data_IF_003627286683
#
_entry.id   IF_003627286683
#
_cell.length_a   1.000
_cell.length_b   1.000
_cell.length_c   1.000
_cell.angle_alpha   90.00
_cell.angle_beta   90.00
_cell.angle_gamma   90.00
#
_symmetry.space_group_name_H-M   'P 1'
#
loop_
_entity.id
_entity.type
_entity.pdbx_description
1 polymer ?
#
# COMPACT_ATOMS: atom_id res chain seq x y z
N UNK A 1 -18.89 -19.85 12.12
CA UNK A 1 -18.06 -20.68 10.65
C UNK A 1 -18.71 -21.51 9.81
N UNK A 2 -18.92 -21.04 8.53
CA UNK A 2 -19.19 -21.50 7.41
C UNK A 2 -19.10 -22.98 6.52
N UNK A 3 -17.35 -22.71 7.06
CA UNK A 3 -16.75 -23.64 6.45
C UNK A 3 -15.36 -23.88 7.34
N UNK A 4 -15.60 -24.49 8.38
CA UNK A 4 -14.35 -25.19 9.45
C UNK A 4 -13.14 -25.78 8.58
N UNK A 5 -13.21 -26.98 7.72
CA UNK A 5 -12.20 -27.53 6.82
C UNK A 5 -11.50 -26.54 6.29
N UNK A 6 -11.82 -25.36 5.79
CA UNK A 6 -11.06 -24.33 4.85
C UNK A 6 -9.88 -23.59 5.94
N UNK A 7 -10.33 -23.52 7.19
CA UNK A 7 -9.48 -22.99 7.94
C UNK A 7 -8.54 -24.13 8.78
N UNK A 8 -9.14 -25.30 8.73
CA UNK A 8 -8.07 -26.22 9.73
C UNK A 8 -7.37 -27.06 8.45
N UNK A 9 -7.59 -27.17 7.53
CA UNK A 9 -7.11 -28.04 6.53
C UNK A 9 -6.29 -27.35 5.44
N UNK A 10 -6.43 -26.43 5.63
CA UNK A 10 -5.43 -25.67 4.19
C UNK A 10 -3.81 -25.97 4.62
N UNK A 11 -3.11 -25.26 4.06
CA UNK A 11 -1.87 -25.46 4.38
C UNK A 11 -1.09 -24.20 4.77
N UNK A 12 -0.07 -24.03 5.51
CA UNK A 12 0.41 -22.82 6.02
C UNK A 12 0.43 -21.97 5.03
N UNK A 13 0.58 -20.55 5.42
CA UNK A 13 0.57 -19.55 4.73
C UNK A 13 1.71 -19.11 4.37
N UNK A 14 1.93 -19.02 3.12
CA UNK A 14 3.33 -18.33 2.48
C UNK A 14 3.73 -17.07 3.14
N UNK A 15 5.10 -17.11 4.06
CA UNK A 15 5.77 -15.80 4.44
C UNK A 15 6.51 -15.17 3.47
N UNK A 16 6.08 -14.31 3.09
CA UNK A 16 6.96 -13.22 2.24
C UNK A 16 8.09 -12.13 2.86
N UNK A 17 8.93 -12.06 2.33
CA UNK A 17 10.00 -11.01 2.72
C UNK A 17 10.60 -10.48 1.55
N UNK A 18 10.69 -9.17 1.07
CA UNK A 18 11.43 -8.69 0.06
C UNK A 18 12.52 -8.01 0.29
N UNK A 19 13.81 -9.03 0.05
CA UNK A 19 15.26 -8.64 0.61
C UNK A 19 15.79 -7.86 -0.55
N UNK A 20 15.20 -7.30 -1.39
CA UNK A 20 16.06 -6.37 -3.10
C UNK A 20 15.12 -5.31 -2.52
N UNK A 21 14.24 -4.67 -1.40
CA UNK A 21 13.73 -4.03 -0.97
C UNK A 21 15.18 -3.10 -1.43
N UNK A 22 14.90 -1.32 -2.10
CA UNK A 22 16.49 -0.87 -2.59
C UNK A 22 16.36 0.06 -0.98
N UNK A 23 15.39 0.53 -0.17
CA UNK A 23 15.14 1.77 0.96
C UNK A 23 16.12 0.69 2.09
N UNK A 24 15.61 -0.36 2.72
CA UNK A 24 15.80 -1.43 2.91
C UNK A 24 17.56 -1.70 3.06
N UNK A 25 17.23 -2.25 1.55
CA UNK A 25 18.87 -2.65 1.42
C UNK A 25 19.97 -1.60 1.86
N UNK A 26 19.64 -0.37 0.97
CA UNK A 26 20.01 0.31 1.42
C UNK A 26 20.42 1.01 2.59
N UNK A 27 20.05 1.05 4.07
CA UNK A 27 20.01 0.95 5.13
C UNK A 27 20.94 -0.08 5.83
N UNK A 28 20.94 -1.01 5.39
CA UNK A 28 21.64 -2.17 5.86
C UNK A 28 22.95 -2.33 5.28
N UNK A 29 22.96 -1.83 4.10
CA UNK A 29 24.49 -1.74 3.26
C UNK A 29 25.43 -1.01 4.32
N UNK A 30 24.69 0.59 4.93
CA UNK A 30 25.40 1.26 5.44
C UNK A 30 25.42 0.56 6.51
N UNK A 31 25.22 0.19 7.42
CA UNK A 31 25.19 -0.68 8.71
C UNK A 31 26.25 -1.63 8.77
N UNK A 32 26.24 -2.72 7.27
CA UNK A 32 27.19 -3.50 6.61
C UNK A 32 29.06 -2.94 6.70
N UNK A 33 28.59 -1.55 5.95
CA UNK A 33 29.88 -1.01 5.13
C UNK A 33 30.58 -0.45 6.82
N UNK A 34 29.61 -0.45 7.64
CA UNK A 34 30.21 0.42 8.84
C UNK A 34 31.03 -0.75 9.99
N UNK A 35 30.54 -1.98 9.59
CA UNK A 35 31.30 -3.35 10.29
C UNK A 35 32.31 -3.74 9.76
N UNK A 36 32.27 -4.29 8.34
CA UNK A 36 33.47 -4.42 7.05
C UNK A 36 32.86 -3.58 6.32
N UNK A 37 34.19 -3.36 5.22
CA UNK A 37 33.69 -2.43 3.87
C UNK A 37 33.43 -3.98 3.35
N UNK A 38 32.95 -2.65 2.57
CA UNK A 38 31.95 -3.90 1.61
C UNK A 38 32.61 -3.70 -0.04
N UNK A 39 32.41 -5.25 -0.82
CA UNK A 39 33.08 -5.08 -2.19
C UNK A 39 32.17 -6.09 -2.69
N UNK A 40 32.00 -5.06 -3.76
CA UNK A 40 30.70 -5.39 -4.94
C UNK A 40 31.28 -6.70 -5.03
N UNK A 41 32.21 -6.90 -5.48
CA UNK A 41 32.54 -8.74 -6.24
C UNK A 41 31.96 -9.60 -5.87
N UNK A 42 32.50 -9.43 -4.37
CA UNK A 42 32.44 -10.90 -3.35
C UNK A 42 30.83 -10.30 -2.81
N UNK A 43 30.41 -9.38 -2.30
CA UNK A 43 29.02 -9.01 -1.29
C UNK A 43 27.74 -9.17 -2.55
N UNK A 44 28.01 -9.04 -4.00
CA UNK A 44 26.36 -9.27 -4.74
C UNK A 44 26.17 -10.70 -4.76
N UNK A 45 27.42 -11.65 -4.36
CA UNK A 45 26.45 -12.82 -4.29
C UNK A 45 25.50 -12.84 -3.06
N UNK A 46 25.70 -11.44 -2.02
CA UNK A 46 24.97 -12.23 -0.62
C UNK A 46 23.62 -10.60 -0.85
N UNK A 47 23.53 -9.96 -1.22
CA UNK A 47 23.10 -8.57 -1.32
C UNK A 47 22.21 -8.36 -2.72
N UNK A 48 22.40 -9.29 -3.77
CA UNK A 48 21.65 -9.04 -5.04
C UNK A 48 22.31 -8.49 -6.18
N UNK A 49 21.77 -8.06 -7.16
CA UNK A 49 22.57 -7.38 -8.33
C UNK A 49 22.46 -5.97 -8.07
N UNK A 50 21.22 -5.42 -7.57
CA UNK A 50 20.96 -4.06 -7.06
C UNK A 50 22.14 -3.20 -6.28
N UNK A 51 22.67 -4.70 -5.98
CA UNK A 51 24.21 -3.39 -4.75
C UNK A 51 24.92 -2.79 -5.59
N UNK A 52 25.31 -2.39 -6.83
CA UNK A 52 26.48 -1.33 -7.42
C UNK A 52 25.64 -0.02 -7.52
N UNK A 53 24.14 -0.05 -7.70
CA UNK A 53 22.87 0.70 -8.10
C UNK A 53 22.91 1.67 -6.43
N UNK A 54 23.10 0.61 -5.83
CA UNK A 54 22.60 1.21 -4.24
C UNK A 54 23.79 1.46 -3.66
N UNK A 55 25.24 1.09 -3.31
CA UNK A 55 26.21 1.72 -3.31
C UNK A 55 26.82 3.29 -4.32
N UNK A 56 26.34 3.33 -5.23
CA UNK A 56 26.18 4.39 -6.16
C UNK A 56 25.76 5.59 -5.44
N UNK A 57 24.31 5.52 -5.03
CA UNK A 57 23.28 5.93 -4.36
C UNK A 57 23.84 6.47 -2.97
N UNK A 58 24.30 5.62 -2.20
CA UNK A 58 24.84 6.25 -1.04
C UNK A 58 26.13 6.76 -0.92
N UNK A 59 27.01 6.52 -1.84
CA UNK A 59 27.85 7.39 -2.29
C UNK A 59 27.83 8.98 -2.12
N UNK A 60 27.18 8.72 -3.55
CA UNK A 60 26.40 10.33 -4.08
C UNK A 60 25.37 11.22 -2.68
N UNK A 61 25.26 10.04 -1.99
CA UNK A 61 24.65 10.84 -0.25
C UNK A 61 25.62 11.11 1.02
N UNK A 62 27.00 11.09 -0.36
CA UNK A 62 27.98 10.93 1.30
C UNK A 62 27.98 9.92 2.37
N UNK A 63 27.52 8.80 2.25
CA UNK A 63 27.41 7.80 3.17
C UNK A 63 28.64 6.52 2.69
N UNK A 64 29.19 6.51 1.92
CA UNK A 64 29.91 5.63 1.81
C UNK A 64 31.16 6.59 0.70
N UNK A 65 32.33 6.24 0.95
CA UNK A 65 33.27 6.28 0.28
C UNK A 65 34.46 5.18 -0.27
N UNK A 66 35.12 5.22 -1.20
CA UNK A 66 36.14 4.65 -2.04
C UNK A 66 37.45 4.68 -1.47
N UNK A 67 38.03 4.26 -0.64
CA UNK A 67 39.72 4.36 -0.62
C UNK A 67 40.68 4.52 -1.77
N UNK A 68 41.10 5.36 -2.14
CA UNK A 68 42.42 4.59 -2.81
C UNK A 68 43.22 4.13 -3.05
N UNK A 69 44.04 4.43 -1.49
CA UNK A 69 45.49 3.93 -1.42
C UNK A 69 45.80 2.52 -0.95
N UNK A 70 45.67 1.89 -1.55
CA UNK A 70 45.42 0.34 -1.05
C UNK A 70 45.39 -0.58 -2.32
N UNK A 71 46.19 -1.96 -1.96
CA UNK A 71 46.09 -2.81 -3.27
C UNK A 71 44.75 -3.27 -3.86
N UNK A 72 43.90 -2.81 -3.05
CA UNK A 72 42.38 -3.84 -3.59
C UNK A 72 41.43 -2.26 -3.27
N UNK A 73 42.05 -1.14 -3.55
CA UNK A 73 41.38 0.00 -3.37
C UNK A 73 40.06 0.48 -4.21
N UNK A 74 40.31 0.16 -5.47
CA UNK A 74 38.85 0.76 -6.05
C UNK A 74 37.90 0.42 -6.15
N UNK A 75 37.37 -0.81 -5.29
CA UNK A 75 36.37 -2.14 -5.47
C UNK A 75 35.98 -2.18 -4.22
N UNK A 76 36.40 -1.05 -3.06
CA UNK A 76 35.86 -1.50 -1.13
C UNK A 76 35.18 -0.37 -1.16
N UNK A 77 34.02 -0.50 -0.43
CA UNK A 77 33.42 0.81 0.16
C UNK A 77 33.48 1.24 1.66
N UNK A 78 33.80 2.25 2.07
CA UNK A 78 33.79 2.17 3.70
C UNK A 78 32.77 3.44 3.83
N UNK A 79 32.06 3.29 5.50
CA UNK A 79 31.15 3.93 5.71
C UNK A 79 31.61 5.10 6.11
N UNK A 80 31.31 6.07 5.60
CA UNK A 80 31.76 7.92 6.10
C UNK A 80 30.37 8.86 6.37
N UNK A 81 29.40 7.92 6.72
CA UNK A 81 28.24 9.04 7.12
C UNK A 81 28.27 9.37 8.23
N UNK A 82 27.34 10.66 8.29
CA UNK A 82 27.03 11.37 9.57
C UNK A 82 26.96 10.76 10.98
N UNK A 83 26.43 9.58 10.94
CA UNK A 83 26.25 8.69 12.09
C UNK A 83 27.47 8.21 12.75
N UNK A 84 28.04 8.12 13.77
CA UNK A 84 28.49 7.33 14.51
C UNK A 84 28.62 6.15 14.04
N UNK A 85 27.25 4.93 14.48
CA UNK A 85 26.64 4.15 14.65
C UNK A 85 24.94 4.09 13.68
N UNK A 86 25.56 3.48 12.25
CA UNK A 86 23.97 3.69 11.49
C UNK A 86 23.08 2.64 11.98
N UNK A 87 23.81 1.79 12.77
CA UNK A 87 22.36 0.83 13.35
C UNK A 87 21.71 1.29 14.30
N UNK A 88 22.44 2.44 15.06
CA UNK A 88 20.99 3.19 16.51
C UNK A 88 20.18 3.59 15.43
N UNK A 89 20.16 3.99 13.76
CA UNK A 89 19.13 5.18 13.45
C UNK A 89 18.07 4.11 12.37
N UNK A 90 18.72 3.17 12.08
CA UNK A 90 17.99 1.96 11.49
C UNK A 90 16.83 1.48 12.03
N UNK A 91 15.53 1.49 11.54
CA UNK A 91 14.24 0.29 12.55
C UNK A 91 14.57 -0.82 11.56
N UNK A 92 14.23 -1.60 12.70
CA UNK A 92 13.82 -3.18 12.32
C UNK A 92 12.50 -3.29 12.00
N UNK A 93 11.55 -2.28 12.40
CA UNK A 93 9.94 -2.33 12.11
C UNK A 93 9.47 -1.32 10.83
N UNK A 94 10.60 -0.42 10.56
CA UNK A 94 10.14 0.62 9.65
C UNK A 94 10.82 0.95 9.05
N UNK A 95 10.17 1.00 7.67
CA UNK A 95 11.54 1.28 6.60
C UNK A 95 11.64 2.62 6.23
N UNK A 96 10.68 4.08 6.96
CA UNK A 96 10.59 5.26 6.99
C UNK A 96 12.02 5.62 7.72
N UNK A 97 12.87 6.52 7.46
CA UNK A 97 13.69 7.37 8.17
C UNK A 97 13.16 8.61 9.05
N UNK A 98 12.23 9.23 7.94
CA UNK A 98 11.65 10.81 8.56
C UNK A 98 10.12 10.60 9.14
N UNK A 99 10.40 11.09 10.55
CA UNK A 99 9.57 11.17 11.64
C UNK A 99 9.05 13.02 11.71
N UNK A 100 8.15 12.84 12.20
CA UNK A 100 7.63 14.44 13.14
C UNK A 100 7.65 14.01 14.40
N UNK A 101 8.42 15.45 14.86
CA UNK A 101 8.04 15.41 16.15
C UNK A 101 6.42 15.91 16.84
N UNK A 102 5.66 15.32 17.86
CA UNK A 102 4.66 15.81 18.45
C UNK A 102 4.75 16.17 20.00
N UNK A 103 4.75 17.56 20.00
CA UNK A 103 5.13 18.10 21.14
C UNK A 103 4.11 18.84 21.75
N UNK A 104 4.00 18.61 23.19
CA UNK A 104 2.96 19.86 24.14
C UNK A 104 3.75 20.95 24.25
N UNK A 105 2.95 21.86 23.95
CA UNK A 105 3.23 23.51 23.69
C UNK A 105 3.49 23.95 24.81
N UNK A 106 2.77 23.77 26.34
CA UNK A 106 2.35 23.77 27.40
C UNK A 106 3.80 23.51 28.35
N UNK A 107 3.84 22.24 28.09
CA UNK A 107 5.46 21.50 29.09
C UNK A 107 6.75 21.46 28.00
N UNK A 108 6.32 21.88 27.37
CA UNK A 108 7.90 21.38 25.97
C UNK A 108 8.04 19.83 25.91
N UNK A 109 7.50 19.63 25.87
CA UNK A 109 7.36 17.87 26.06
C UNK A 109 6.87 17.22 25.15
N UNK A 110 8.04 16.19 24.68
CA UNK A 110 8.15 15.31 23.30
C UNK A 110 6.86 14.42 24.07
N UNK A 111 5.33 14.07 22.51
CA UNK A 111 4.78 13.26 23.37
C UNK A 111 4.90 11.95 22.30
N UNK A 112 5.72 12.31 21.05
CA UNK A 112 5.93 10.63 19.98
C UNK A 112 6.42 11.04 19.00
N UNK A 113 7.02 10.36 18.46
CA UNK A 113 7.40 10.62 16.86
C UNK A 113 6.97 9.67 15.98
N UNK A 114 6.05 10.57 14.84
CA UNK A 114 5.35 9.74 13.99
C UNK A 114 6.07 9.68 12.71
N UNK A 115 6.12 7.81 11.61
CA UNK A 115 6.75 8.26 10.55
C UNK A 115 5.76 9.76 10.23
N UNK A 116 6.44 9.87 8.44
CA UNK A 116 6.23 10.97 7.61
C UNK A 116 4.90 10.84 6.94
N UNK A 117 4.87 9.04 6.56
CA UNK A 117 3.57 9.14 5.98
C UNK A 117 2.09 8.69 6.63
N UNK A 118 2.12 8.92 7.91
CA UNK A 118 1.40 9.01 8.91
C UNK A 118 1.16 10.26 9.81
N UNK A 119 1.91 11.17 9.27
CA UNK A 119 1.76 12.61 9.97
C UNK A 119 0.75 13.42 9.59
N UNK A 120 0.59 13.32 8.40
CA UNK A 120 -0.53 14.33 7.82
C UNK A 120 -1.62 13.25 7.63
N UNK A 121 -2.27 12.57 8.19
CA UNK A 121 -3.34 11.85 9.01
C UNK A 121 -3.73 11.97 10.57
N UNK A 122 -2.83 12.25 11.14
CA UNK A 122 -2.65 12.14 12.50
C UNK A 122 -2.41 13.62 12.88
N UNK A 123 -1.45 14.85 12.57
CA UNK A 123 -1.11 15.87 13.41
C UNK A 123 -1.30 16.74 12.46
N UNK A 124 -1.93 17.05 11.30
CA UNK A 124 -2.37 18.68 10.61
C UNK A 124 -2.73 19.29 11.30
N UNK A 125 -2.54 20.66 11.04
CA UNK A 125 -3.05 21.81 12.12
C UNK A 125 -4.47 21.65 11.98
N UNK A 126 -5.07 22.01 13.54
CA UNK A 126 -6.12 21.92 13.92
C UNK A 126 -6.94 20.24 13.98
N UNK A 127 -6.27 19.19 13.81
CA UNK A 127 -6.34 17.54 14.23
C UNK A 127 -5.95 17.82 15.39
N UNK A 128 -7.65 16.80 16.06
CA UNK A 128 -7.80 15.88 17.38
C UNK A 128 -6.58 14.93 17.68
N UNK A 129 -5.70 15.14 18.31
CA UNK A 129 -4.51 13.74 18.08
C UNK A 129 -4.58 13.10 19.37
N UNK A 130 -4.84 11.93 19.73
CA UNK A 130 -4.96 11.32 20.40
C UNK A 130 -3.96 10.38 21.31
N UNK A 131 -3.39 10.73 22.36
CA UNK A 131 -1.97 10.20 22.67
C UNK A 131 -2.13 9.53 24.34
N UNK A 132 -2.14 8.37 24.12
CA UNK A 132 -2.78 7.41 25.67
C UNK A 132 -3.72 7.77 26.43
N UNK A 133 -5.17 7.91 25.44
CA UNK A 133 -6.22 8.51 25.76
C UNK A 133 -6.33 10.01 26.12
N UNK A 134 -5.39 10.83 26.17
CA UNK A 134 -6.04 12.47 26.47
C UNK A 134 -5.72 12.78 24.87
N UNK A 135 -6.82 14.09 24.68
CA UNK A 135 -6.87 14.63 23.73
C UNK A 135 -6.32 15.59 23.32
N UNK A 136 -5.33 16.11 22.35
CA UNK A 136 -4.29 17.00 22.09
C UNK A 136 -4.90 17.74 20.91
N UNK A 137 -5.07 19.05 20.90
CA UNK A 137 -5.27 20.17 19.16
C UNK A 137 -4.38 20.41 18.67
N UNK A 138 -4.13 20.04 17.69
CA UNK A 138 -2.58 20.54 17.04
C UNK A 138 -2.68 21.98 16.69
N UNK A 139 -2.33 22.85 17.17
CA UNK A 139 -2.32 24.38 17.80
C UNK A 139 -1.50 24.65 15.86
N UNK A 140 0.04 24.04 15.43
CA UNK A 140 0.87 24.53 14.80
C UNK A 140 1.51 23.60 13.81
N UNK A 141 1.19 23.15 12.82
CA UNK A 141 2.18 22.09 12.47
C UNK A 141 3.38 22.76 11.33
N UNK A 142 4.45 22.74 11.98
CA UNK A 142 5.55 23.16 10.73
C UNK A 142 5.87 22.50 10.31
N UNK A 143 6.24 22.21 8.98
CA UNK A 143 6.66 21.22 7.61
C UNK A 143 8.45 21.58 8.00
N UNK A 144 8.96 22.57 8.18
CA UNK A 144 10.39 22.84 7.87
C UNK A 144 11.23 22.15 9.08
N UNK A 145 10.71 22.22 10.40
CA UNK A 145 11.36 21.90 11.66
C UNK A 145 10.88 20.23 11.83
N UNK A 146 9.64 19.55 10.77
CA UNK A 146 8.79 18.52 11.01
C UNK A 146 8.64 18.41 12.99
N UNK A 147 7.68 19.63 13.26
CA UNK A 147 7.04 19.50 14.69
C UNK A 147 5.48 20.15 14.66
N UNK A 148 4.84 18.98 15.27
CA UNK A 148 3.47 19.39 15.59
C UNK A 148 3.28 19.48 16.74
N UNK A 149 2.48 21.22 17.35
CA UNK A 149 2.71 21.51 18.28
C UNK A 149 1.73 21.28 18.41
N UNK A 150 1.16 20.93 19.78
CA UNK A 150 -0.06 20.60 20.56
C UNK A 150 -0.58 20.86 21.91
N UNK A 151 -1.58 21.17 22.33
CA UNK A 151 -2.34 21.60 23.60
C UNK A 151 -3.50 20.92 23.84
N UNK A 152 -2.94 19.93 24.87
CA UNK A 152 -4.40 18.97 25.84
C UNK A 152 -5.87 20.06 25.56
N UNK A 153 -6.69 18.95 25.11
CA UNK A 153 -7.53 19.73 25.06
C UNK A 153 -9.34 18.34 25.64
N UNK A 154 -9.91 19.08 26.50
CA UNK A 154 -11.34 18.01 26.56
C UNK A 154 -12.39 18.80 25.08
N UNK A 155 -12.74 17.69 24.34
CA UNK A 155 -13.60 17.63 23.11
C UNK A 155 -14.11 16.62 22.91
N UNK A 156 -15.57 16.90 22.33
CA UNK A 156 -16.32 15.72 22.10
C UNK A 156 -16.66 16.01 20.47
N UNK A 157 -15.87 15.79 20.04
CA UNK A 157 -15.55 15.64 18.76
C UNK A 157 -13.91 15.21 18.27
N UNK A 158 -13.45 14.38 17.18
CA UNK A 158 -12.41 13.92 16.56
C UNK A 158 -12.26 14.71 15.33
N UNK A 159 -10.91 14.60 14.38
CA UNK A 159 -10.92 15.30 13.42
C UNK A 159 -10.57 13.71 12.72
N UNK A 160 -11.67 13.94 11.45
CA UNK A 160 -11.23 13.33 9.77
C UNK A 160 -10.40 14.02 8.52
N UNK A 161 -9.02 13.30 8.39
CA UNK A 161 -9.01 14.12 6.95
C UNK A 161 -10.00 14.10 5.83
N UNK A 162 -10.06 14.84 4.95
CA UNK A 162 -10.11 14.90 3.55
C UNK A 162 -9.13 14.77 2.45
N UNK A 163 -8.99 13.64 1.77
CA UNK A 163 -7.82 13.06 1.20
C UNK A 163 -8.24 12.15 0.02
N UNK A 164 -7.24 12.27 -0.94
CA UNK A 164 -7.42 10.26 -1.97
C UNK A 164 -6.32 10.22 -2.13
N UNK A 165 -5.82 9.37 -2.58
CA UNK A 165 -4.62 8.22 -2.78
C UNK A 165 -4.75 7.92 -3.95
N UNK A 166 -4.22 8.34 -4.81
CA UNK A 166 -3.92 8.16 -6.30
C UNK A 166 -2.87 7.29 -6.82
N UNK A 167 -2.81 6.22 -7.05
CA UNK A 167 -2.09 4.99 -7.76
C UNK A 167 -1.34 4.90 -9.04
N UNK A 168 -0.56 5.86 -9.18
CA UNK A 168 0.15 5.38 -11.24
C UNK A 168 0.73 4.31 -11.31
N UNK A 169 0.18 3.39 -12.02
CA UNK A 169 0.94 2.37 -12.39
C UNK A 169 2.05 2.55 -13.25
N UNK A 170 3.41 2.57 -13.04
CA UNK A 170 4.35 2.85 -14.26
C UNK A 170 4.60 1.75 -15.05
N UNK A 171 4.67 1.91 -16.38
CA UNK A 171 4.57 1.28 -17.14
C UNK A 171 3.51 0.36 -17.41
N UNK A 172 2.63 -1.12 -18.08
CA UNK A 172 1.47 -1.30 -18.64
C UNK A 172 1.00 -1.00 -20.31
N UNK A 173 1.26 -0.43 -20.67
CA UNK A 173 1.22 -0.63 -22.25
C UNK A 173 1.86 -1.78 -22.93
N UNK A 174 0.95 -3.04 -22.72
CA UNK A 174 1.42 -3.95 -23.59
C UNK A 174 0.40 -3.98 -24.82
N UNK A 175 1.04 -4.53 -25.65
CA UNK A 175 0.30 -4.51 -26.99
C UNK A 175 -0.56 -6.12 -26.75
N UNK A 176 0.17 -6.86 -26.30
CA UNK A 176 -0.72 -8.38 -25.54
C UNK A 176 -0.90 -8.60 -24.17
N UNK A 177 -1.77 -9.64 -23.51
CA UNK A 177 -1.45 -9.82 -21.97
C UNK A 177 -0.45 -10.26 -21.57
N UNK A 178 0.78 -10.55 -20.91
CA UNK A 178 1.77 -11.01 -20.16
C UNK A 178 0.72 -12.55 -19.62
N UNK A 179 2.08 -13.66 -20.10
CA UNK A 179 1.12 -15.21 -19.11
C UNK A 179 2.28 -15.04 -18.11
N UNK A 180 1.78 -15.33 -17.21
CA UNK A 180 2.35 -16.01 -16.32
C UNK A 180 2.41 -17.41 -16.20
N UNK A 181 3.60 -18.11 -16.39
CA UNK A 181 3.79 -19.40 -16.14
C UNK A 181 4.06 -19.97 -15.01
N UNK A 182 3.61 -20.27 -14.01
CA UNK A 182 2.96 -21.22 -13.20
C UNK A 182 2.58 -22.18 -12.81
N UNK A 183 2.92 -22.72 -11.63
CA UNK A 183 1.47 -24.10 -11.62
C UNK A 183 0.10 -23.52 -11.30
N UNK A 184 0.31 -22.35 -10.81
CA UNK A 184 -1.21 -21.64 -10.34
C UNK A 184 -1.85 -21.07 -11.27
N UNK A 185 -3.27 -21.27 -11.18
CA UNK A 185 -3.83 -20.67 -12.13
C UNK A 185 -3.50 -19.55 -13.25
N UNK A 186 -3.64 -19.26 -14.62
CA UNK A 186 -3.29 -18.56 -15.47
C UNK A 186 -3.98 -16.78 -15.37
N UNK A 187 -3.59 -16.36 -15.09
CA UNK A 187 -4.30 -14.79 -15.17
C UNK A 187 -3.37 -14.16 -16.15
N UNK A 188 -4.07 -12.60 -16.63
CA UNK A 188 -3.64 -11.71 -17.25
C UNK A 188 -3.59 -10.51 -16.45
N UNK A 189 -3.48 -10.86 -14.92
CA UNK A 189 -2.57 -9.71 -14.25
C UNK A 189 -1.53 -9.34 -14.28
N UNK A 190 -1.17 -7.87 -13.84
CA UNK A 190 0.02 -7.53 -13.94
C UNK A 190 1.08 -7.55 -12.84
N UNK A 191 2.33 -7.30 -12.24
CA UNK A 191 2.78 -6.66 -11.06
C UNK A 191 3.48 -5.81 -11.87
N UNK A 192 3.72 -4.56 -11.79
CA UNK A 192 4.44 -3.26 -12.01
C UNK A 192 4.71 -2.51 -10.58
N UNK A 193 5.73 -1.56 -10.72
CA UNK A 193 6.23 -0.27 -10.04
C UNK A 193 5.11 0.66 -10.35
N UNK A 194 4.86 1.69 -9.33
CA UNK A 194 3.83 2.48 -8.92
C UNK A 194 4.13 3.39 -8.26
N UNK A 195 4.11 4.79 -8.49
CA UNK A 195 3.86 5.57 -7.53
C UNK A 195 2.55 6.37 -7.07
N UNK A 196 2.79 5.98 -5.29
CA UNK A 196 1.73 6.40 -4.93
C UNK A 196 1.51 7.69 -4.07
N UNK A 197 0.49 8.01 -4.55
CA UNK A 197 0.74 9.58 -4.25
C UNK A 197 -0.69 10.65 -3.20
N UNK A 198 -1.10 10.73 -2.03
CA UNK A 198 -1.53 11.25 -1.44
C UNK A 198 -1.95 12.74 -1.63
N UNK A 199 -2.94 13.59 -1.50
CA UNK A 199 -2.97 14.85 -1.28
C UNK A 199 -4.36 15.01 -0.13
N UNK A 200 -4.08 15.61 0.35
CA UNK A 200 -5.33 16.31 1.68
C UNK A 200 -5.41 17.85 1.16
N UNK A 201 -6.94 17.92 1.27
CA UNK A 201 -7.56 19.21 0.97
C UNK A 201 -8.29 19.56 1.99
N UNK A 202 -8.63 18.96 3.30
CA UNK A 202 -9.85 20.02 4.43
C UNK A 202 -9.77 18.60 5.02
N UNK A 203 -10.05 18.80 6.38
CA UNK A 203 -10.71 18.09 7.40
C UNK A 203 -12.32 18.17 7.74
N UNK A 204 -13.20 17.31 8.52
CA UNK A 204 -13.85 17.24 8.98
C UNK A 204 -13.73 17.15 10.51
N UNK A 205 -14.73 17.47 11.10
CA UNK A 205 -14.81 17.77 13.03
C UNK A 205 -15.87 16.65 13.17
N UNK A 206 -15.78 15.66 13.67
CA UNK A 206 -16.71 14.77 13.57
C UNK A 206 -17.47 14.93 15.48
N UNK A 207 -18.53 14.51 15.42
CA UNK A 207 -19.05 14.53 16.93
C UNK A 207 -19.03 12.85 17.30
N UNK A 208 -18.52 12.91 18.46
CA UNK A 208 -18.03 11.48 19.02
C UNK A 208 -19.18 10.75 19.43
N UNK A 209 -20.76 11.54 19.80
CA UNK A 209 -22.09 10.67 20.10
C UNK A 209 -22.37 9.98 18.97
N UNK A 210 -22.87 10.94 17.77
CA UNK A 210 -23.91 11.06 16.90
C UNK A 210 -23.07 10.66 15.74
N UNK A 211 -21.51 10.45 15.06
CA UNK A 211 -21.22 10.76 13.98
C UNK A 211 -21.30 11.68 13.11
N UNK A 212 -22.02 12.58 13.51
CA UNK A 212 -22.29 13.88 12.53
C UNK A 212 -21.08 14.80 12.40
N UNK A 213 -21.25 15.03 11.34
CA UNK A 213 -19.82 16.25 10.56
C UNK A 213 -20.91 17.39 11.37
N UNK A 214 -19.55 17.84 12.45
CA UNK A 214 -19.86 19.61 13.18
C UNK A 214 -20.09 20.44 11.76
N UNK A 215 -18.50 20.14 10.99
CA UNK A 215 -18.05 21.60 10.44
C UNK A 215 -16.96 20.72 9.53
N UNK A 216 -16.93 21.32 8.64
CA UNK A 216 -15.70 21.10 7.33
C UNK A 216 -14.79 22.07 7.11
N UNK A 217 -13.40 21.84 7.50
CA UNK A 217 -12.51 22.95 7.58
C UNK A 217 -11.77 22.44 6.20
N UNK A 218 -11.01 23.45 5.15
CA UNK A 218 -10.33 23.49 4.10
C UNK A 218 -8.86 23.45 4.30
N UNK A 219 -7.91 22.75 4.04
CA UNK A 219 -7.18 22.99 4.88
C UNK A 219 -6.17 22.06 3.10
N UNK A 220 -4.79 22.26 2.82
CA UNK A 220 -4.17 22.05 2.23
C UNK A 220 -2.13 22.15 2.62
N UNK A 221 -2.06 20.61 2.97
CA UNK A 221 -1.05 19.90 2.95
C UNK A 221 -0.05 19.36 1.64
N UNK A 222 1.39 19.71 1.79
CA UNK A 222 1.90 19.17 0.47
C UNK A 222 1.30 17.86 0.35
N UNK A 223 1.22 17.33 -0.77
CA UNK A 223 1.22 15.77 -0.97
C UNK A 223 2.56 15.30 -1.11
N UNK A 224 2.25 14.00 -0.31
CA UNK A 224 2.79 13.03 0.14
C UNK A 224 3.26 11.81 -1.17
N UNK A 225 4.06 11.33 -1.59
CA UNK A 225 4.31 10.21 -2.19
C UNK A 225 5.52 9.82 -2.25
N UNK A 226 5.26 7.92 -2.68
CA UNK A 226 6.54 7.08 -2.71
C UNK A 226 6.47 6.11 -4.02
N UNK A 227 7.45 5.65 -4.20
CA UNK A 227 7.11 4.46 -5.40
C UNK A 227 7.14 3.08 -4.58
N UNK A 228 6.34 2.42 -5.52
CA UNK A 228 6.19 0.92 -4.29
C UNK A 228 5.84 0.11 -5.35
N UNK A 229 5.25 -1.17 -5.38
CA UNK A 229 4.61 -2.18 -5.91
C UNK A 229 3.13 -2.31 -6.05
N UNK A 230 2.33 -2.77 -7.54
CA UNK A 230 1.35 -2.88 -6.78
C UNK A 230 0.80 -3.72 -8.52
N UNK A 231 0.26 -4.54 -8.02
CA UNK A 231 -0.34 -6.16 -8.78
C UNK A 231 -1.56 -5.24 -9.38
N UNK A 232 -2.43 -5.81 -10.23
CA UNK A 232 -3.61 -5.20 -10.66
C UNK A 232 -4.12 -5.88 -12.29
N UNK A 233 -5.32 -6.04 -12.38
CA UNK A 233 -5.86 -6.90 -13.73
C UNK A 233 -6.61 -5.46 -14.17
N UNK A 234 -7.31 -5.45 -15.25
CA UNK A 234 -7.85 -4.80 -16.48
C UNK A 234 -9.70 -5.50 -16.24
N UNK A 235 -10.00 -4.43 -15.92
CA UNK A 235 -12.20 -5.17 -15.69
C UNK A 235 -12.17 -4.95 -17.61
N UNK A 236 -12.96 -6.44 -17.73
CA UNK A 236 -13.08 -6.34 -19.55
C UNK A 236 -14.33 -5.50 -19.69
N UNK A 237 -13.88 -4.49 -20.78
CA UNK A 237 -15.80 -4.02 -20.98
C UNK A 237 -16.60 -4.33 -21.19
N UNK A 238 -16.27 -5.88 -21.43
CA UNK A 238 -17.93 -6.96 -21.31
C UNK A 238 -18.15 -6.88 -20.03
N UNK A 239 -17.84 -7.17 -18.82
CA UNK A 239 -18.06 -6.55 -17.52
C UNK A 239 -18.55 -5.40 -17.24
N UNK A 240 -17.62 -4.80 -17.49
CA UNK A 240 -18.80 -2.86 -17.51
C UNK A 240 -19.78 -2.76 -17.92
N UNK A 241 -20.28 -2.94 -19.34
CA UNK A 241 -21.80 -3.33 -19.87
C UNK A 241 -22.70 -3.90 -18.91
N UNK A 242 -22.25 -5.32 -18.60
CA UNK A 242 -22.87 -5.86 -18.20
C UNK A 242 -23.16 -5.43 -16.89
N UNK A 243 -22.55 -4.41 -16.02
CA UNK A 243 -22.78 -3.91 -14.79
C UNK A 243 -23.72 -2.55 -15.46
N UNK A 244 -23.52 -2.01 -16.25
CA UNK A 244 -24.31 -0.95 -16.55
C UNK A 244 -25.72 -1.02 -16.98
N UNK A 245 -26.04 -2.40 -17.61
CA UNK A 245 -27.21 -2.41 -18.56
C UNK A 245 -28.06 -3.05 -17.76
N UNK A 246 -27.59 -3.40 -16.06
CA UNK A 246 -28.44 -3.82 -15.14
C UNK A 246 -28.66 -2.59 -14.11
N UNK A 247 -28.15 -1.37 -14.41
CA UNK A 247 -28.31 -0.06 -13.69
C UNK A 247 -28.24 -0.34 -12.49
N UNK A 248 -26.30 -0.62 -12.33
CA UNK A 248 -25.72 -1.28 -10.96
C UNK A 248 -24.34 0.22 -11.34
N UNK A 249 -23.93 0.32 -9.80
CA UNK A 249 -23.07 0.95 -9.95
C UNK A 249 -21.40 0.73 -10.49
N UNK A 250 -20.95 0.79 -11.39
CA UNK A 250 -19.97 0.18 -11.47
C UNK A 250 -18.38 0.62 -11.10
N UNK A 251 -18.41 1.94 -10.22
CA UNK A 251 -17.35 2.51 -9.77
C UNK A 251 -17.61 1.23 -8.21
N UNK A 252 -18.41 1.62 -7.66
CA UNK A 252 -19.20 1.03 -6.59
C UNK A 252 -19.05 -0.77 -6.69
N UNK A 253 -18.48 -1.56 -7.63
CA UNK A 253 -18.34 -2.72 -8.03
C UNK A 253 -17.21 -2.95 -8.42
N UNK A 254 -16.22 -2.29 -8.49
CA UNK A 254 -14.63 -2.52 -9.17
C UNK A 254 -14.56 -2.19 -7.13
N UNK A 255 -14.71 -1.01 -6.59
CA UNK A 255 -14.01 -0.95 -5.38
C UNK A 255 -14.55 -1.81 -4.08
N UNK A 256 -15.68 -2.80 -4.22
CA UNK A 256 -15.79 -3.78 -3.54
C UNK A 256 -15.71 -5.01 -4.00
N UNK A 257 -15.11 -5.69 -5.74
CA UNK A 257 -14.47 -6.58 -6.18
C UNK A 257 -12.88 -6.36 -5.18
N UNK A 258 -12.03 -4.98 -5.23
CA UNK A 258 -10.94 -4.84 -4.74
C UNK A 258 -10.95 -5.40 -2.96
N UNK A 259 -12.02 -5.02 -1.92
CA UNK A 259 -12.13 -5.02 -0.90
C UNK A 259 -12.36 -6.93 -1.16
N UNK A 260 -12.79 -7.37 -1.62
CA UNK A 260 -13.28 -8.70 -1.62
C UNK A 260 -12.06 -9.38 -1.73
N UNK A 261 -11.03 -8.93 -2.30
CA UNK A 261 -9.49 -9.46 -2.54
C UNK A 261 -8.80 -8.98 -1.51
N UNK A 262 -8.72 -7.87 -0.87
CA UNK A 262 -7.90 -7.78 0.14
C UNK A 262 -8.06 -8.54 1.39
N UNK A 263 -10.11 -8.80 1.57
CA UNK A 263 -10.30 -9.58 3.06
C UNK A 263 -9.62 -11.51 2.46
N UNK A 264 -9.80 -11.58 1.45
CA UNK A 264 -9.41 -13.23 1.45
C UNK A 264 -7.49 -13.34 1.10
N UNK A 265 -7.11 -12.43 0.99
CA UNK A 265 -5.61 -12.71 1.06
C UNK A 265 -5.09 -12.77 1.84
N UNK A 266 -5.33 -12.50 3.36
CA UNK A 266 -4.44 -13.31 4.74
C UNK A 266 -5.14 -14.87 4.62
N UNK A 267 -5.56 -15.46 3.88
CA UNK A 267 -6.37 -16.92 3.86
C UNK A 267 -5.04 -17.63 2.67
N UNK A 268 -4.49 -16.78 2.05
CA UNK A 268 -3.36 -17.48 1.36
C UNK A 268 -1.92 -16.77 1.34
N UNK A 269 -1.46 -16.08 2.27
CA UNK A 269 -0.35 -15.31 2.22
C UNK A 269 -0.60 -14.56 3.21
N UNK A 270 0.65 -14.80 4.42
CA UNK A 270 1.19 -13.46 5.68
C UNK A 270 1.41 -12.56 5.31
N UNK A 271 -0.42 -11.94 5.42
CA UNK A 271 0.31 -10.52 5.47
C UNK A 271 -1.15 -9.71 6.35
N UNK A 272 -0.97 -8.22 6.69
CA UNK A 272 -2.23 -7.60 7.45
C UNK A 272 -2.74 -6.04 6.96
N UNK A 273 -3.34 -6.08 7.10
CA UNK A 273 -4.24 -4.67 6.79
C UNK A 273 -3.07 -3.47 6.44
N UNK A 274 -2.12 -3.64 7.25
CA UNK A 274 -0.99 -2.07 6.83
C UNK A 274 -0.15 -2.68 6.03
N UNK A 275 -0.06 -3.92 5.38
CA UNK A 275 0.74 -4.26 3.99
C UNK A 275 0.22 -4.04 2.91
N UNK A 276 -0.89 -3.93 2.22
CA UNK A 276 -1.41 -4.09 0.91
C UNK A 276 -2.80 -2.86 1.21
N UNK A 277 -2.55 -2.03 0.13
CA UNK A 277 -3.99 -1.34 0.02
C UNK A 277 -4.69 -1.56 -1.58
N UNK A 278 -5.81 -0.72 -1.72
CA UNK A 278 -6.90 -0.71 -2.65
C UNK A 278 -7.09 0.51 -3.11
N UNK A 279 -7.03 1.13 -4.56
CA UNK A 279 -8.20 1.95 -5.09
C UNK A 279 -9.14 2.20 -4.11
N UNK A 280 -9.17 3.23 -3.63
CA UNK A 280 -10.85 3.33 -2.62
C UNK A 280 -11.28 4.64 -3.67
N UNK A 281 -13.03 4.07 -3.96
CA UNK A 281 -13.92 4.99 -4.20
C UNK A 281 -14.14 6.14 -3.87
N UNK A 282 -14.24 7.27 -3.89
CA UNK A 282 -14.29 8.72 -3.04
C UNK A 282 -15.88 9.44 -3.89
N UNK A 283 -17.49 9.59 -3.25
CA UNK A 283 -18.24 9.58 -3.54
C UNK A 283 -18.12 11.17 -4.47
N UNK A 284 -17.15 12.37 -4.34
CA UNK A 284 -16.91 13.12 -4.88
C UNK A 284 -16.19 13.53 -5.74
N UNK A 285 -15.54 12.29 -6.37
CA UNK A 285 -14.07 12.52 -7.18
C UNK A 285 -14.88 12.54 -8.42
N UNK A 286 -14.28 13.47 -9.09
CA UNK A 286 -14.51 13.69 -10.67
C UNK A 286 -13.41 13.36 -11.51
N UNK A 287 -12.88 12.81 -10.94
CA UNK A 287 -11.21 12.20 -12.10
C UNK A 287 -11.82 10.79 -12.62
N UNK A 288 -11.13 11.10 -13.93
CA UNK A 288 -11.08 9.13 -14.46
C UNK A 288 -10.74 8.53 -14.04
N UNK A 289 -10.79 7.18 -13.23
CA UNK A 289 -10.45 6.20 -12.80
C UNK A 289 -9.88 5.11 -13.89
N UNK A 290 -8.70 4.52 -13.63
CA UNK A 290 -8.56 3.30 -14.97
C UNK A 290 -9.17 2.29 -14.17
N UNK A 291 -10.27 2.04 -15.25
CA UNK A 291 -11.24 0.18 -15.14
C UNK A 291 -10.03 -1.09 -14.91
N UNK A 292 -9.54 -1.23 -13.57
CA UNK A 292 -8.89 -1.63 -12.80
C UNK A 292 -9.55 -2.34 -11.55
N UNK A 293 -8.75 -3.51 -11.08
CA UNK A 293 -8.67 -4.26 -9.93
C UNK A 293 -7.48 -3.78 -10.01
N UNK A 294 -6.74 -3.25 -8.62
CA UNK A 294 -5.50 -3.27 -8.03
C UNK A 294 -5.37 -3.51 -6.81
N UNK A 295 -4.12 -4.05 -6.33
CA UNK A 295 -3.59 -3.90 -5.07
C UNK A 295 -2.26 -3.57 -5.02
N UNK A 296 -2.12 -2.69 -3.73
CA UNK A 296 -0.77 -2.27 -3.79
C UNK A 296 0.19 -2.48 -2.30
N UNK A 297 1.63 -2.51 -2.66
CA UNK A 297 2.21 -2.43 -1.17
C UNK A 297 2.01 -1.32 -0.74
N UNK A 298 1.80 -0.95 0.92
CA UNK A 298 1.48 0.47 1.62
C UNK A 298 3.14 0.62 1.74
N UNK A 299 3.75 0.45 1.68
CA UNK A 299 5.19 0.78 1.87
C UNK A 299 6.33 1.24 1.12
N UNK A 300 7.05 2.31 1.13
CA UNK A 300 7.60 2.77 0.41
C UNK A 300 8.90 1.88 -0.21
N UNK A 301 9.22 1.86 -1.26
CA UNK A 301 10.17 0.71 -2.08
C UNK A 301 9.25 -0.58 -2.63
N UNK A 302 8.46 -0.89 -2.41
CA UNK A 302 7.47 -2.51 -1.95
C UNK A 302 7.83 -3.36 -1.20
N UNK A 303 7.29 -4.17 -0.69
CA UNK A 303 7.58 -5.27 0.33
C UNK A 303 7.62 -6.82 -0.23
N UNK A 304 7.15 -6.79 -1.44
CA UNK A 304 7.07 -8.10 -2.96
C UNK A 304 5.73 -8.24 -2.29
N UNK A 305 5.02 -8.05 -1.62
CA UNK A 305 3.38 -8.43 -1.32
C UNK A 305 2.69 -8.49 -3.10
N UNK A 306 3.06 -7.54 -3.34
CA UNK A 306 1.85 -7.74 -4.68
C UNK A 306 2.32 -8.24 -5.86
N UNK A 307 3.82 -8.58 -6.03
CA UNK A 307 4.84 -9.39 -7.08
C UNK A 307 4.54 -10.77 -6.71
N UNK A 308 4.42 -11.47 -5.37
CA UNK A 308 3.75 -12.55 -5.17
C UNK A 308 2.43 -13.10 -5.33
N UNK A 309 1.41 -11.76 -4.88
CA UNK A 309 -0.07 -11.92 -5.22
C UNK A 309 -0.67 -12.00 -6.52
N UNK A 310 0.21 -11.64 -7.78
CA UNK A 310 0.04 -11.99 -9.02
C UNK A 310 0.05 -13.13 -9.22
N UNK A 311 1.24 -14.13 -8.65
CA UNK A 311 1.33 -15.65 -8.95
C UNK A 311 0.19 -16.56 -8.81
N UNK A 312 -0.68 -16.00 -7.94
CA UNK A 312 -1.97 -16.27 -7.03
C UNK A 312 -3.40 -15.37 -7.91
N UNK A 313 -3.34 -14.79 -8.45
CA UNK A 313 -4.59 -13.60 -8.86
C UNK A 313 -5.42 -14.55 -8.89
N UNK A 314 -5.28 -15.66 -10.13
CA UNK A 314 -6.34 -16.57 -10.49
C UNK A 314 -6.91 -16.92 -9.62
N UNK A 315 -6.50 -17.24 -8.62
CA UNK A 315 -7.21 -18.28 -7.42
C UNK A 315 -7.91 -17.26 -6.53
N UNK A 316 -7.35 -15.62 -6.17
CA UNK A 316 -7.61 -14.98 -5.47
C UNK A 316 -9.02 -14.86 -5.90
N UNK A 317 -8.97 -14.41 -7.38
CA UNK A 317 -10.49 -14.02 -8.12
C UNK A 317 -11.24 -15.06 -7.71
N UNK A 318 -11.39 -16.10 -8.29
CA UNK A 318 -12.24 -17.09 -7.69
C UNK A 318 -12.86 -17.36 -6.27
N UNK A 319 -11.50 -17.23 -5.61
CA UNK A 319 -12.25 -17.65 -4.17
C UNK A 319 -12.51 -15.98 -3.23
N UNK A 320 -12.37 -14.96 -3.96
CA UNK A 320 -13.46 -13.63 -3.61
C UNK A 320 -14.78 -13.37 -4.20
N UNK A 321 -14.73 -13.98 -5.68
CA UNK A 321 -15.99 -14.72 -6.16
C UNK A 321 -16.75 -15.64 -5.45
N UNK A 322 -16.53 -16.39 -4.51
CA UNK A 322 -17.23 -17.42 -4.26
C UNK A 322 -17.54 -16.49 -2.41
N UNK A 323 -16.82 -15.66 -1.95
CA UNK A 323 -16.49 -15.39 -0.64
C UNK A 323 -18.19 -14.51 -0.84
N UNK A 324 -17.83 -13.04 -2.04
CA UNK A 324 -19.45 -12.70 -2.15
C UNK A 324 -20.50 -13.45 -2.23
N UNK A 325 -20.35 -13.94 -3.26
CA UNK A 325 -21.68 -14.74 -3.51
C UNK A 325 -22.41 -15.72 -2.65
N UNK A 326 -21.63 -16.30 -1.74
CA UNK A 326 -22.10 -17.19 -0.41
C UNK A 326 -22.46 -15.86 0.71
N UNK A 327 -22.32 -14.80 0.72
CA UNK A 327 -22.63 -13.83 1.89
C UNK A 327 -23.95 -13.62 2.06
N UNK A 328 -24.76 -13.86 2.75
CA UNK A 328 -26.24 -13.52 2.56
C UNK A 328 -26.80 -12.04 3.14
N UNK A 329 -25.81 -11.76 3.19
CA UNK A 329 -26.31 -10.43 3.29
C UNK A 329 -27.19 -9.41 2.45
N UNK A 330 -28.24 -8.90 3.39
CA UNK A 330 -29.19 -7.92 1.99
C UNK A 330 -28.64 -6.81 1.48
N UNK A 331 -28.20 -5.81 2.56
CA UNK A 331 -27.38 -4.74 1.85
C UNK A 331 -26.59 -4.81 0.63
N UNK A 332 -26.85 -3.77 -0.29
CA UNK A 332 -26.01 -3.43 -1.55
C UNK A 332 -24.72 -2.95 -1.38
N UNK A 333 -24.44 -2.32 -0.47
CA UNK A 333 -23.23 -1.88 0.26
C UNK A 333 -22.54 -2.65 0.92
N UNK A 334 -22.61 -4.57 0.92
CA UNK A 334 -22.61 -5.86 1.76
C UNK A 334 -22.54 -5.45 3.35
N UNK A 335 -21.15 -6.57 4.00
CA UNK A 335 -21.00 -6.01 4.92
C UNK A 335 -19.58 -6.65 5.25
N UNK A 336 -19.24 -6.74 6.57
CA UNK A 336 -17.79 -6.93 6.70
C UNK A 336 -17.04 -8.02 6.93
N UNK A 337 -17.70 -9.17 6.39
CA UNK A 337 -17.70 -10.86 5.89
C UNK A 337 -17.68 -10.78 4.71
N UNK A 338 -17.71 -9.22 3.42
CA UNK A 338 -17.80 -9.59 2.26
C UNK A 338 -16.86 -8.49 1.75
N UNK A 339 -17.56 -7.93 1.41
CA UNK A 339 -17.17 -6.36 0.45
C UNK A 339 -16.75 -5.18 1.19
N UNK A 340 -17.23 -5.00 2.31
CA UNK A 340 -16.80 -4.19 3.51
C UNK A 340 -15.19 -4.02 4.15
N UNK A 341 -14.42 -3.29 3.89
CA UNK A 341 -12.79 -3.28 4.30
C UNK A 341 -13.35 -2.61 5.68
N UNK A 342 -12.26 -3.12 7.41
CA UNK A 342 -11.94 -2.22 7.96
C UNK A 342 -10.73 -0.90 7.38
N UNK A 343 -10.18 -0.81 6.49
CA UNK A 343 -8.88 -0.01 6.19
C UNK A 343 -9.47 0.70 5.10
N UNK A 344 -11.08 1.24 4.91
CA UNK A 344 -11.13 1.78 3.40
C UNK A 344 -10.71 3.05 3.79
N UNK A 345 -10.22 4.04 3.09
CA UNK A 345 -9.84 5.46 3.15
C UNK A 345 -11.00 6.21 3.33
N UNK A 346 -12.25 5.26 2.75
CA UNK A 346 -13.63 6.31 2.13
C UNK A 346 -14.85 5.58 2.88
N UNK A 347 -14.66 4.96 4.12
CA UNK A 347 -15.57 4.25 4.98
C UNK A 347 -16.60 3.58 4.64
N UNK A 348 -16.19 2.76 3.13
CA UNK A 348 -17.05 1.67 2.50
C UNK A 348 -18.19 2.55 2.11
N UNK A 349 -18.13 3.89 1.50
CA UNK A 349 -19.24 4.55 1.08
C UNK A 349 -20.05 4.11 -0.41
N UNK A 350 -18.87 4.21 -0.99
CA UNK A 350 -19.09 3.79 -2.43
C UNK A 350 -19.02 2.04 -2.68
N UNK A 351 -19.96 1.12 -2.56
CA UNK A 351 -20.01 0.00 -2.81
C UNK A 351 -21.28 -0.87 -3.28
N UNK A 352 -21.19 -2.01 -4.18
CA UNK A 352 -22.06 -2.51 -4.59
C UNK A 352 -21.71 -3.44 -4.57
N UNK A 353 -22.79 -4.90 -4.21
CA UNK A 353 -22.00 -6.19 -4.22
C UNK A 353 -22.92 -7.00 -5.13
N UNK A 354 -23.59 -6.48 -6.26
CA UNK A 354 -23.85 -7.07 -7.31
C UNK A 354 -23.05 -6.79 -8.49
N UNK A 355 -22.49 -5.62 -8.96
CA UNK A 355 -21.97 -4.91 -9.75
C UNK A 355 -20.78 -5.62 -9.18
N UNK A 356 -19.56 -5.92 -8.17
CA UNK A 356 -18.66 -6.28 -7.71
C UNK A 356 -18.62 -8.23 -8.03
N UNK A 357 -20.09 -8.65 -8.14
CA UNK A 357 -20.01 -10.33 -8.57
C UNK A 357 -19.92 -10.67 -10.12
N UNK A 358 -20.33 -9.21 -10.81
CA UNK A 358 -20.68 -9.18 -12.07
C UNK A 358 -19.33 -8.88 -12.63
N UNK A 359 -18.23 -8.11 -12.32
CA UNK A 359 -16.89 -7.64 -12.60
C UNK A 359 -16.34 -8.88 -12.61
N UNK A 360 -16.23 -9.44 -11.02
CA UNK A 360 -15.41 -10.83 -10.46
C UNK A 360 -15.62 -11.99 -11.82
N UNK A 361 -16.89 -12.17 -11.73
CA UNK A 361 -17.08 -13.18 -13.28
C UNK A 361 -16.52 -12.94 -14.42
N UNK A 362 -16.83 -11.64 -15.09
CA UNK A 362 -16.21 -11.20 -16.30
C UNK A 362 -15.11 -11.46 -16.39
N UNK A 363 -14.16 -10.42 -15.76
CA UNK A 363 -13.18 -10.92 -15.42
C UNK A 363 -12.51 -12.09 -15.23
N UNK A 364 -12.86 -13.11 -14.63
CA UNK A 364 -12.47 -14.87 -14.56
C UNK A 364 -13.04 -15.17 -15.86
N UNK A 365 -13.82 -14.82 -16.94
CA UNK A 365 -14.42 -15.34 -18.23
C UNK A 365 -13.49 -14.84 -18.96
N UNK A 366 -13.08 -13.71 -19.20
CA UNK A 366 -12.16 -13.14 -19.84
C UNK A 366 -10.83 -13.70 -19.88
N UNK A 367 -10.14 -14.24 -18.54
CA UNK A 367 -9.05 -14.57 -18.55
C UNK A 367 -8.68 -16.03 -19.28
N UNK A 368 -10.25 -17.00 -18.65
CA UNK A 368 -10.01 -18.11 -19.29
C UNK A 368 -10.28 -18.01 -21.02
N UNK A 369 -11.02 -17.24 -21.41
CA UNK A 369 -11.29 -17.04 -23.25
C UNK A 369 -9.72 -16.54 -23.50
N UNK A 370 -9.13 -15.77 -22.88
CA UNK A 370 -7.93 -15.32 -23.10
C UNK A 370 -6.44 -16.49 -23.61
N UNK A 371 -6.46 -17.45 -22.25
CA UNK A 371 -5.94 -18.66 -22.40
C UNK A 371 -6.34 -19.32 -23.54
N UNK A 372 -7.27 -19.16 -23.65
CA UNK A 372 -7.93 -20.49 -25.11
C UNK A 372 -7.32 -20.66 -25.91
N UNK A 373 -7.73 -18.89 -26.37
CA UNK A 373 -7.57 -18.40 -27.81
C UNK A 373 -5.76 -18.64 -28.11
N UNK A 374 -4.82 -18.19 -27.31
CA UNK A 374 -4.01 -18.68 -26.94
C UNK A 374 -2.94 -19.75 -27.20
N UNK A 375 -3.52 -20.73 -26.48
CA UNK A 375 -3.19 -21.63 -26.55
C UNK A 375 -3.65 -22.55 -27.74
N UNK A 376 -4.86 -22.44 -28.79
CA UNK A 376 -5.34 -22.52 -30.36
C UNK A 376 -4.12 -21.57 -30.79
N UNK A 377 -3.43 -20.81 -31.01
CA UNK A 377 -2.74 -20.13 -31.24
C UNK A 377 -1.04 -20.54 -31.42
N UNK A 378 -1.08 -20.78 -30.67
CA UNK A 378 0.63 -21.29 -30.19
C UNK A 378 0.79 -23.18 -30.83
N UNK A 379 -0.60 -23.73 -31.15
CA UNK A 379 -0.97 -25.54 -31.64
C UNK A 379 -0.96 -25.32 -33.56
N UNK A 380 -1.35 -23.95 -33.66
CA UNK A 380 -1.43 -23.77 -35.45
C UNK A 380 -0.32 -23.60 -36.18
#
# INVERSE_FOLDING_TARGET
MKSPDKLFGKPIEHCQVDSHNPKVLGQHIACAAYEHPICLQYDENHFGSTLDSIVTTLKDKGFLVNNPSGPFSSTMWNYIGPEKNPSQTVSIRAIEHDKYKVIDKLNNRLLEEIEESKAFFQVYEGAIYMHQGVNYLVEEFDLSSRTAFCRKVDVKYYTKTRDYTDINVLGGDFAYLPACKTNHLKTTAQANSCKVSTKWFGFHRICKSSSKILDTVELRLPPYSYDSEAVWIRIPRSAKLAVEERKLEFRGGSHAASHTLLNILPLHMMCGASDLGTECVNPHETRGMPERILLYDKHPGGIGLATQVKKLFGELLLAALELVSACSCASASGCPNCIQSLTCSEYNEVLDKEAAILILKGVIEHDRSYFEVKEASDRS
#
